data_IF_113159404430
#
_entry.id   IF_113159404430
#
_cell.length_a   1.000
_cell.length_b   1.000
_cell.length_c   1.000
_cell.angle_alpha   90.00
_cell.angle_beta   90.00
_cell.angle_gamma   90.00
#
_symmetry.space_group_name_H-M   'P 1'
#
loop_
_entity.id
_entity.type
_entity.pdbx_description
1 polymer ?
#
# COMPACT_ATOMS: atom_id res chain seq x y z
N UNK A 1 19.88 20.29 1.43
CA UNK A 1 19.47 20.24 2.98
C UNK A 1 19.18 18.49 3.01
N UNK A 2 19.71 18.32 4.48
CA UNK A 2 20.00 16.33 4.88
C UNK A 2 18.28 16.18 5.59
N UNK A 3 17.21 16.09 5.30
CA UNK A 3 15.82 15.89 5.46
C UNK A 3 15.61 14.42 6.10
N UNK A 4 16.47 14.28 7.39
CA UNK A 4 16.10 12.47 8.14
C UNK A 4 14.81 12.15 8.29
N UNK A 5 14.98 10.88 7.49
CA UNK A 5 13.71 10.30 7.10
C UNK A 5 13.31 9.39 8.74
N UNK A 6 11.86 9.79 9.58
CA UNK A 6 11.65 9.21 10.94
C UNK A 6 11.53 7.48 10.98
N UNK A 7 12.16 7.17 11.80
CA UNK A 7 12.04 5.65 11.69
C UNK A 7 10.59 5.01 11.62
N UNK A 8 9.77 5.46 12.36
CA UNK A 8 7.97 5.04 12.00
C UNK A 8 7.66 5.02 10.43
N UNK A 9 8.61 5.67 9.72
CA UNK A 9 8.21 5.75 8.03
C UNK A 9 8.95 4.64 7.82
N UNK A 10 10.41 4.51 8.47
CA UNK A 10 11.07 3.28 7.69
C UNK A 10 10.54 1.81 8.24
N UNK A 11 10.11 1.91 9.35
CA UNK A 11 9.03 0.47 9.70
C UNK A 11 8.13 0.21 9.22
N UNK A 12 7.38 1.24 8.62
CA UNK A 12 6.14 1.04 7.39
C UNK A 12 6.55 0.30 6.45
N UNK A 13 7.47 1.40 5.45
CA UNK A 13 7.68 0.85 4.10
C UNK A 13 8.85 0.43 3.91
N UNK A 14 9.90 0.17 5.02
CA UNK A 14 11.19 -1.11 4.66
C UNK A 14 10.46 -2.29 4.89
N UNK A 15 9.77 -2.32 6.12
CA UNK A 15 9.74 -3.72 6.83
C UNK A 15 8.08 -4.38 6.96
N UNK A 16 6.71 -3.23 7.25
CA UNK A 16 6.00 -3.70 7.13
C UNK A 16 5.23 -4.04 5.81
N UNK A 17 5.64 -3.17 4.93
CA UNK A 17 4.51 -2.71 3.34
C UNK A 17 4.94 -3.72 2.77
N UNK A 18 6.33 -4.45 2.43
CA UNK A 18 6.62 -5.32 1.61
C UNK A 18 6.26 -6.49 1.91
N UNK A 19 6.11 -7.16 3.32
CA UNK A 19 5.46 -8.62 3.28
C UNK A 19 4.24 -8.36 2.37
N UNK A 20 3.34 -7.53 3.65
CA UNK A 20 2.07 -7.49 3.20
C UNK A 20 1.71 -7.43 1.13
N UNK A 21 2.69 -6.93 0.99
CA UNK A 21 2.39 -6.77 -0.38
C UNK A 21 2.44 -8.10 -1.45
N UNK A 22 3.79 -8.67 -0.93
CA UNK A 22 4.16 -9.92 -1.44
C UNK A 22 2.93 -11.19 -0.86
N UNK A 23 2.54 -10.96 -0.01
CA UNK A 23 1.02 -12.04 0.25
C UNK A 23 -0.29 -11.41 -0.94
N UNK A 24 -0.46 -9.99 -0.60
CA UNK A 24 -1.29 -9.90 -1.94
C UNK A 24 -1.22 -10.51 -3.34
N UNK A 25 0.81 -10.17 -3.92
CA UNK A 25 0.84 -11.20 -4.69
C UNK A 25 0.88 -12.18 -4.48
N UNK A 26 0.89 -13.14 -3.75
CA UNK A 26 1.10 -14.54 -3.51
C UNK A 26 -0.81 -14.93 -4.07
N UNK A 27 -1.74 -14.25 -3.84
CA UNK A 27 -2.79 -14.44 -3.18
C UNK A 27 -3.61 -14.20 -4.96
N UNK A 28 -3.03 -13.09 -5.44
CA UNK A 28 -3.16 -13.29 -7.19
C UNK A 28 -3.04 -13.59 -8.00
N UNK A 29 -1.58 -14.35 -7.26
CA UNK A 29 -0.94 -15.48 -8.90
C UNK A 29 -1.19 -16.72 -8.49
N UNK A 30 -1.53 -17.53 -7.36
CA UNK A 30 -1.74 -18.74 -6.90
C UNK A 30 -3.05 -18.96 -6.01
N UNK A 31 -3.64 -18.03 -5.48
CA UNK A 31 -4.56 -18.03 -4.71
C UNK A 31 -6.06 -17.36 -4.68
N UNK A 32 -6.01 -17.35 -6.55
CA UNK A 32 -6.71 -16.13 -6.87
C UNK A 32 -8.43 -16.29 -6.76
N UNK A 33 -9.16 -17.58 -6.27
CA UNK A 33 -10.54 -17.82 -5.98
C UNK A 33 -10.39 -17.26 -4.62
N UNK A 34 -9.33 -17.83 -4.07
CA UNK A 34 -9.19 -16.73 -2.23
C UNK A 34 -9.35 -15.44 -2.22
N UNK A 35 -8.73 -15.06 -3.14
CA UNK A 35 -8.37 -13.47 -3.31
C UNK A 35 -9.34 -13.03 -3.87
N UNK A 36 -10.36 -13.35 -5.07
CA UNK A 36 -11.51 -13.16 -4.93
C UNK A 36 -12.91 -13.20 -4.35
N UNK A 37 -12.64 -14.51 -3.59
CA UNK A 37 -13.77 -14.33 -2.37
C UNK A 37 -13.25 -13.64 -1.11
N UNK A 38 -12.45 -13.27 -1.10
CA UNK A 38 -12.02 -11.74 0.27
C UNK A 38 -12.91 -10.73 -0.19
N UNK A 39 -13.08 -10.50 -1.56
CA UNK A 39 -13.74 -9.41 -1.55
C UNK A 39 -15.64 -9.77 -1.78
N UNK A 40 -16.06 -10.85 -2.58
CA UNK A 40 -17.37 -11.35 -2.82
C UNK A 40 -17.61 -12.41 -2.13
N UNK A 41 -18.45 -12.61 -1.12
CA UNK A 41 -19.16 -12.81 -0.02
C UNK A 41 -19.74 -14.23 -0.76
N UNK A 42 -19.52 -14.83 -1.57
CA UNK A 42 -20.17 -15.98 -2.23
C UNK A 42 -20.93 -15.50 -3.52
N UNK A 43 -21.51 -14.19 -3.91
CA UNK A 43 -22.02 -13.46 -4.30
C UNK A 43 -21.41 -13.25 -6.04
N UNK A 44 -19.84 -13.74 -6.47
CA UNK A 44 -19.35 -13.49 -7.31
C UNK A 44 -19.65 -14.36 -8.08
N UNK A 45 -19.66 -13.97 -9.85
CA UNK A 45 -19.64 -15.05 -11.07
C UNK A 45 -18.92 -15.67 -10.81
N UNK A 46 -18.92 -16.58 -11.21
CA UNK A 46 -17.84 -18.10 -11.89
C UNK A 46 -16.52 -17.33 -12.68
N UNK A 47 -15.24 -17.51 -11.88
CA UNK A 47 -13.81 -17.20 -12.28
C UNK A 47 -13.38 -17.21 -13.68
N UNK A 48 -13.42 -16.50 -14.84
CA UNK A 48 -12.78 -16.85 -15.94
C UNK A 48 -11.91 -15.98 -16.28
N UNK A 49 -11.21 -15.67 -17.58
CA UNK A 49 -9.73 -15.32 -18.10
C UNK A 49 -9.67 -14.24 -17.91
N UNK A 50 -10.59 -12.89 -17.96
CA UNK A 50 -10.70 -11.76 -17.44
C UNK A 50 -10.47 -11.76 -16.26
N UNK A 51 -11.27 -12.23 -15.30
CA UNK A 51 -10.90 -12.36 -13.91
C UNK A 51 -8.72 -12.63 -13.70
N UNK A 52 -8.72 -13.75 -14.25
CA UNK A 52 -7.39 -13.94 -14.15
C UNK A 52 -6.46 -12.70 -14.66
N UNK A 53 -6.44 -12.19 -15.89
CA UNK A 53 -5.73 -11.25 -16.43
C UNK A 53 -5.40 -10.04 -15.51
N UNK A 54 -6.91 -9.32 -14.98
CA UNK A 54 -6.67 -8.77 -13.74
C UNK A 54 -5.99 -8.60 -12.50
N UNK A 55 -5.82 -9.97 -11.99
CA UNK A 55 -5.51 -10.37 -11.09
C UNK A 55 -3.62 -10.63 -10.91
N UNK A 56 -3.38 -11.09 -12.06
CA UNK A 56 -2.01 -10.62 -12.80
C UNK A 56 -1.56 -9.48 -12.94
N UNK A 57 -2.28 -8.65 -13.34
CA UNK A 57 -1.83 -6.96 -13.30
C UNK A 57 -2.04 -6.51 -11.83
N UNK A 58 -2.81 -7.11 -10.86
CA UNK A 58 -2.53 -6.57 -9.68
C UNK A 58 -1.58 -7.25 -8.71
N UNK A 59 -1.50 -7.91 -9.15
CA UNK A 59 -0.30 -9.21 -8.69
C UNK A 59 1.33 -8.52 -9.14
N UNK A 60 1.32 -8.04 -10.48
CA UNK A 60 2.29 -7.40 -10.57
C UNK A 60 2.65 -5.95 -10.02
N UNK A 61 1.62 -5.33 -9.96
CA UNK A 61 1.51 -4.21 -9.11
C UNK A 61 2.23 -4.07 -8.04
N UNK A 62 1.38 -5.53 -6.74
CA UNK A 62 1.96 -5.65 -5.74
C UNK A 62 3.66 -6.22 -5.65
N UNK A 63 4.10 -6.44 -6.67
CA UNK A 63 5.61 -7.14 -6.67
C UNK A 63 6.20 -6.25 -7.00
N UNK A 64 5.74 -5.11 -7.67
CA UNK A 64 6.64 -3.32 -8.05
C UNK A 64 6.59 -2.93 -6.86
N UNK A 65 5.14 -2.60 -6.06
CA UNK A 65 5.16 -2.44 -4.76
C UNK A 65 6.42 -3.24 -3.40
N UNK A 66 6.12 -4.00 -3.49
CA UNK A 66 7.37 -4.72 -2.88
C UNK A 66 8.71 -4.78 -3.27
N UNK A 67 9.02 -4.65 -4.29
CA UNK A 67 10.83 -4.11 -4.84
C UNK A 67 10.83 -2.54 -4.77
N UNK A 68 10.15 -1.42 -4.63
CA UNK A 68 10.23 -0.32 -4.92
C UNK A 68 10.11 -0.08 -3.22
N UNK A 69 9.67 -0.52 -2.43
CA UNK A 69 9.89 0.05 -0.79
C UNK A 69 10.95 -1.08 0.30
N UNK A 70 10.56 -2.45 -0.40
CA UNK A 70 11.58 -3.20 0.50
C UNK A 70 13.32 -3.19 -0.42
N UNK A 71 13.33 -2.90 -1.16
CA UNK A 71 14.94 -3.02 -2.36
C UNK A 71 15.30 -1.31 -2.49
N UNK A 72 14.15 -0.91 -3.52
CA UNK A 72 14.98 0.48 -4.09
C UNK A 72 15.04 1.90 -2.73
N UNK A 73 13.80 1.98 -1.51
CA UNK A 73 14.18 2.70 -1.02
C UNK A 73 15.65 2.29 0.07
N UNK A 74 16.18 1.45 0.10
CA UNK A 74 17.68 0.81 0.57
C UNK A 74 18.62 1.29 0.13
N UNK A 75 18.54 1.92 -1.03
CA UNK A 75 20.10 2.77 -1.35
C UNK A 75 19.85 3.94 -1.90
N UNK A 76 19.28 4.31 -1.33
CA UNK A 76 18.79 5.62 -1.28
C UNK A 76 18.14 6.33 0.08
N UNK A 77 18.98 7.44 0.91
CA UNK A 77 18.19 8.52 1.61
C UNK A 77 17.06 9.64 1.18
N UNK A 78 17.60 10.03 -0.03
CA UNK A 78 16.74 10.93 -0.80
C UNK A 78 15.63 11.30 -0.58
N UNK A 79 15.09 11.70 0.13
CA UNK A 79 12.95 11.85 0.99
C UNK A 79 12.62 12.24 -0.46
N UNK A 80 13.14 13.43 -1.69
CA UNK A 80 12.88 13.58 -3.08
C UNK A 80 12.01 12.03 -3.56
N UNK A 81 13.13 10.96 -3.76
CA UNK A 81 13.21 9.83 -4.38
C UNK A 81 11.88 9.23 -3.14
N UNK A 82 11.92 9.15 -2.46
CA UNK A 82 11.06 8.44 -1.08
C UNK A 82 9.57 9.04 -1.63
N UNK A 83 9.45 10.60 -1.50
CA UNK A 83 7.97 10.88 -2.26
C UNK A 83 7.61 10.21 -3.15
N UNK A 84 8.55 10.64 -4.38
CA UNK A 84 7.95 10.19 -5.35
C UNK A 84 7.42 8.49 -5.57
N UNK A 85 8.42 7.44 -4.83
CA UNK A 85 7.89 6.23 -4.57
C UNK A 85 6.50 5.61 -4.06
N UNK A 86 6.76 6.87 -3.38
CA UNK A 86 5.10 6.53 -2.37
C UNK A 86 3.79 7.18 -2.65
N UNK A 87 4.31 8.59 -3.86
CA UNK A 87 3.30 8.79 -4.66
C UNK A 87 2.97 7.88 -5.67
N UNK A 88 3.61 7.14 -6.04
CA UNK A 88 3.32 5.99 -7.33
C UNK A 88 2.60 4.91 -6.90
N UNK A 89 3.40 4.33 -5.71
CA UNK A 89 2.20 3.39 -4.95
C UNK A 89 1.04 3.76 -4.61
N UNK A 90 1.19 4.68 -3.99
CA UNK A 90 -0.35 6.14 -3.39
C UNK A 90 -1.60 5.34 -4.23
N UNK A 91 -1.31 5.25 -6.03
CA UNK A 91 -2.09 4.98 -6.55
C UNK A 91 -2.95 3.58 -6.80
N UNK A 92 -2.08 3.08 -6.45
CA UNK A 92 -1.77 1.44 -6.05
C UNK A 92 -3.52 1.40 -4.56
N UNK A 93 -2.87 2.22 -3.94
CA UNK A 93 -3.77 1.99 -2.87
C UNK A 93 -4.87 2.96 -2.89
N UNK A 94 -5.08 3.80 -3.27
CA UNK A 94 -6.19 4.47 -4.04
C UNK A 94 -7.06 3.48 -4.85
N UNK A 95 -6.44 2.76 -6.05
CA UNK A 95 -7.17 2.25 -6.91
C UNK A 95 -8.08 0.97 -6.16
N UNK A 96 -7.30 0.14 -5.19
CA UNK A 96 -7.56 -0.92 -4.12
C UNK A 96 -8.72 -0.47 -3.48
N UNK A 97 -8.68 1.16 -2.59
CA UNK A 97 -9.72 1.17 -1.96
C UNK A 97 -10.94 1.52 -2.28
N UNK A 98 -10.69 2.40 -4.02
CA UNK A 98 -12.01 2.30 -4.98
C UNK A 98 -12.70 1.12 -5.32
N UNK A 99 -12.08 -0.10 -5.41
CA UNK A 99 -12.78 -1.26 -5.97
C UNK A 99 -13.42 -1.54 -4.66
N UNK A 100 -12.83 -1.97 -3.16
CA UNK A 100 -13.53 -1.64 -2.36
C UNK A 100 -14.80 -1.71 -1.89
N UNK A 101 -14.74 0.00 -2.05
CA UNK A 101 -15.90 0.76 -1.80
C UNK A 101 -17.05 0.59 -3.02
N UNK A 102 -16.83 0.40 -4.31
CA UNK A 102 -17.62 -0.17 -5.60
C UNK A 102 -18.22 -1.14 -4.78
N UNK A 103 -17.32 -2.44 -4.62
CA UNK A 103 -18.08 -3.44 -4.66
C UNK A 103 -18.30 -3.64 -3.50
N UNK A 104 -18.17 -2.95 -1.78
CA UNK A 104 -18.49 -3.51 -0.72
C UNK A 104 -20.17 -2.56 -0.55
N UNK A 105 -20.06 -1.45 -1.57
CA UNK A 105 -21.39 -0.78 -1.48
C UNK A 105 -22.24 -1.49 -2.20
N UNK A 106 -22.22 -2.14 -3.28
CA UNK A 106 -22.89 -2.66 -3.97
C UNK A 106 -23.56 -4.01 -3.30
N UNK A 107 -23.07 -4.21 -2.46
CA UNK A 107 -23.10 -5.53 -1.36
C UNK A 107 -23.87 -4.87 -0.28
N UNK A 108 -23.99 -3.64 -0.26
CA UNK A 108 -24.25 -2.88 1.23
C UNK A 108 -23.62 -3.06 2.88
N UNK A 109 -22.20 -3.44 2.36
CA UNK A 109 -21.26 -3.77 3.59
C UNK A 109 -20.48 -2.12 3.53
N UNK A 110 -20.83 -1.36 3.59
CA UNK A 110 -19.82 -0.23 3.50
C UNK A 110 -19.86 -0.29 5.06
N UNK A 111 -20.33 -0.52 5.97
CA UNK A 111 -20.86 -0.40 7.51
C UNK A 111 -19.50 -1.29 8.20
N UNK A 112 -18.66 -0.94 8.76
CA UNK A 112 -17.55 -1.70 9.37
C UNK A 112 -17.95 -2.78 10.85
N UNK A 113 -19.21 -2.67 10.84
CA UNK A 113 -20.12 -4.06 11.52
C UNK A 113 -20.39 -4.73 10.96
N UNK A 114 -20.75 -4.88 9.48
CA UNK A 114 -20.73 -6.07 8.69
C UNK A 114 -20.05 -6.75 7.83
N UNK A 115 -18.16 -6.43 9.01
CA UNK A 115 -17.36 -6.74 8.12
C UNK A 115 -16.89 -7.86 8.76
N UNK A 116 -16.49 -9.43 8.09
CA UNK A 116 -16.15 -10.26 8.04
C UNK A 116 -14.72 -9.94 8.70
N UNK A 117 -14.03 -10.85 9.31
CA UNK A 117 -12.81 -11.23 9.95
C UNK A 117 -11.61 -10.64 8.77
N UNK A 118 -11.84 -11.67 7.44
CA UNK A 118 -11.01 -11.24 6.39
C UNK A 118 -10.75 -9.82 6.05
N UNK A 119 -12.06 -9.29 5.89
CA UNK A 119 -12.07 -7.65 5.61
C UNK A 119 -11.30 -6.91 6.34
N UNK A 120 -11.36 -7.16 7.87
CA UNK A 120 -10.67 -6.24 8.87
C UNK A 120 -9.16 -6.39 8.77
N UNK A 121 -9.13 -7.81 7.95
CA UNK A 121 -7.21 -7.74 7.74
C UNK A 121 -6.72 -6.90 6.76
N UNK A 122 -7.76 -7.30 5.44
CA UNK A 122 -7.07 -6.69 4.00
C UNK A 122 -7.57 -4.87 4.11
N UNK A 123 -8.27 -4.07 4.83
CA UNK A 123 -8.85 -2.60 4.61
C UNK A 123 -7.91 -1.86 5.63
N UNK A 124 -7.89 -2.68 7.04
CA UNK A 124 -7.06 -1.78 8.23
C UNK A 124 -5.44 -2.16 7.42
N UNK A 125 -5.02 -3.01 7.17
CA UNK A 125 -3.88 -2.98 6.37
C UNK A 125 -3.35 -1.80 5.60
N UNK A 126 -4.42 -2.02 4.59
CA UNK A 126 -4.23 -0.86 3.46
C UNK A 126 -4.72 0.33 3.51
N UNK A 127 -5.49 0.55 4.73
CA UNK A 127 -5.93 2.48 5.01
C UNK A 127 -4.87 3.06 6.31
N UNK A 128 -3.94 1.64 6.75
CA UNK A 128 -3.20 2.29 7.50
C UNK A 128 -1.71 2.78 6.56
N UNK A 129 -1.35 1.95 5.93
CA UNK A 129 -0.28 1.95 5.04
C UNK A 129 -0.68 3.50 4.27
N UNK A 130 -1.81 3.29 3.66
CA UNK A 130 -2.02 4.91 2.72
C UNK A 130 -2.47 6.01 3.48
N UNK A 131 -2.54 5.73 4.63
CA UNK A 131 -2.43 7.08 5.53
C UNK A 131 -0.91 7.56 5.91
N UNK A 132 0.05 6.43 5.94
CA UNK A 132 1.28 6.86 6.51
C UNK A 132 1.79 7.73 5.03
N UNK A 133 1.37 6.91 4.03
CA UNK A 133 1.87 7.03 2.69
C UNK A 133 1.60 8.65 2.47
N UNK A 134 -0.06 9.36 2.43
CA UNK A 134 -0.50 10.25 2.69
C UNK A 134 0.43 11.17 3.46
N UNK A 135 0.53 10.77 4.68
CA UNK A 135 1.18 11.46 5.63
C UNK A 135 2.58 11.98 5.65
N UNK A 136 3.58 11.44 4.89
CA UNK A 136 5.02 11.13 4.40
C UNK A 136 4.68 12.04 3.27
N UNK A 137 3.88 11.82 2.73
CA UNK A 137 4.49 12.64 1.17
C UNK A 137 3.96 14.51 1.42
N UNK A 138 2.62 14.31 2.23
CA UNK A 138 2.24 15.73 2.77
C UNK A 138 3.81 16.15 3.77
N UNK A 139 4.79 15.12 3.95
CA UNK A 139 5.80 15.62 5.00
C UNK A 139 6.21 16.39 6.58
N UNK A 140 4.80 15.44 6.80
CA UNK A 140 4.49 15.28 8.39
C UNK A 140 5.40 14.66 9.33
N UNK A 141 6.10 15.12 10.11
CA UNK A 141 7.40 14.43 10.96
C UNK A 141 8.69 14.18 10.13
N UNK A 142 8.98 14.96 9.01
CA UNK A 142 10.45 15.20 8.70
C UNK A 142 11.27 16.55 9.14
N UNK A 143 12.27 15.94 9.57
CA UNK A 143 13.26 17.07 10.40
C UNK A 143 13.47 17.64 8.97
N UNK A 144 14.03 19.04 9.15
CA UNK A 144 14.11 19.81 8.43
C UNK A 144 15.77 20.39 9.71
N UNK A 145 16.87 19.73 8.56
CA UNK A 145 18.33 19.78 9.48
C UNK A 145 18.47 21.35 8.93
N UNK A 146 18.50 21.98 9.95
CA UNK A 146 19.30 23.58 9.33
C UNK A 146 20.53 23.39 9.48
N UNK A 147 21.61 23.67 8.69
CA UNK A 147 22.78 23.93 8.44
C UNK A 147 23.11 25.47 9.34
N UNK A 148 23.64 24.86 10.66
CA UNK A 148 24.43 25.56 11.10
C UNK A 148 25.52 26.36 10.52
N UNK A 149 25.01 27.82 10.04
CA UNK A 149 26.06 28.23 9.87
C UNK A 149 27.08 28.78 10.54
N UNK A 150 28.52 28.09 10.20
CA UNK A 150 29.46 28.64 11.59
C UNK A 150 29.67 29.84 11.10
N UNK A 151 29.34 30.78 11.54
CA UNK A 151 29.99 32.28 11.81
C UNK A 151 31.28 31.89 12.38
N UNK A 152 32.31 31.51 12.10
CA UNK A 152 33.72 31.86 12.56
C UNK A 152 34.17 33.43 12.59
N UNK A 153 33.90 33.95 13.56
CA UNK A 153 34.46 35.20 14.20
C UNK A 153 35.95 35.39 14.07
#
# INVERSE_FOLDING_TARGET
MTTRIPAVYKAVFLYWDPPCSLWGAYMSFFARDYMLDTYFLGTRPARDGAHDLLLYQGGGAMVSNAILNGVLLRYTDDVGVWKLVQAGILAIDLALLAGVYEVFGAQGRLSPWMWQPADWVGIVITVSVTIARVSFIAGLGLEKTRKKSSKKA
#
